data_IF_078136103897
#
_entry.id   IF_078136103897
#
_cell.length_a   1.000
_cell.length_b   1.000
_cell.length_c   1.000
_cell.angle_alpha   90.00
_cell.angle_beta   90.00
_cell.angle_gamma   90.00
#
_symmetry.space_group_name_H-M   'P 1'
#
loop_
_entity.id
_entity.type
_entity.pdbx_description
1 polymer ?
#
# COMPACT_ATOMS: atom_id res chain seq x y z
N UNK A 1 0.77 25.80 22.50
CA UNK A 1 0.83 26.00 21.03
C UNK A 1 0.50 25.01 20.68
N UNK A 2 -0.69 24.75 20.16
CA UNK A 2 -1.61 23.81 19.48
C UNK A 2 -1.56 24.15 18.11
N UNK A 3 -0.65 23.50 16.72
CA UNK A 3 -1.01 23.86 15.66
C UNK A 3 -1.63 22.34 15.28
N UNK A 4 -2.85 21.88 15.70
CA UNK A 4 -3.53 20.60 15.02
C UNK A 4 -4.07 21.78 13.07
N UNK A 5 -3.21 20.96 12.24
CA UNK A 5 -3.75 21.36 10.68
C UNK A 5 -3.54 20.25 10.41
N UNK A 6 -5.06 19.77 10.48
CA UNK A 6 -5.44 18.32 9.55
C UNK A 6 -6.08 19.14 8.19
N UNK A 7 -4.93 18.60 7.22
CA UNK A 7 -5.24 19.40 5.79
C UNK A 7 -6.10 18.26 5.13
N UNK A 8 -7.22 17.76 5.56
CA UNK A 8 -8.35 17.01 4.57
C UNK A 8 -8.74 17.87 3.53
N UNK A 9 -7.68 17.89 2.11
CA UNK A 9 -7.80 18.15 1.12
C UNK A 9 -8.33 16.95 0.23
N UNK A 10 -9.72 17.26 -0.78
CA UNK A 10 -10.36 16.65 -2.02
C UNK A 10 -10.13 15.06 -1.97
N UNK A 11 -11.82 14.96 -1.59
CA UNK A 11 -12.12 12.90 -2.29
C UNK A 11 -12.56 13.06 -3.83
N UNK A 12 -11.98 12.45 -4.41
CA UNK A 12 -12.73 12.00 -5.15
C UNK A 12 -12.90 10.05 -4.42
N UNK A 13 -14.58 9.90 -4.13
CA UNK A 13 -14.71 8.81 -3.54
C UNK A 13 -15.43 8.04 -4.89
N UNK A 14 -15.07 7.14 -5.12
CA UNK A 14 -15.37 6.06 -5.85
C UNK A 14 -15.51 6.11 -7.66
N UNK A 15 -13.58 6.23 -7.95
CA UNK A 15 -13.92 5.50 -9.54
C UNK A 15 -13.90 4.18 -9.55
N UNK A 16 -14.92 3.40 -9.36
CA UNK A 16 -14.49 2.03 -9.21
C UNK A 16 -13.71 0.89 -9.06
N UNK A 17 -14.42 -0.08 -8.76
CA UNK A 17 -13.30 -1.68 -8.46
C UNK A 17 -12.24 -1.28 -8.97
N UNK A 18 -12.08 -0.75 -10.67
CA UNK A 18 -10.81 -0.77 -11.14
C UNK A 18 -9.91 -0.27 -10.55
N UNK A 19 -10.32 1.39 -10.33
CA UNK A 19 -9.35 2.17 -8.92
C UNK A 19 -8.86 1.64 -7.71
N UNK A 20 -9.62 1.13 -7.46
CA UNK A 20 -9.25 0.29 -6.14
C UNK A 20 -8.16 -0.97 -6.14
N UNK A 21 -8.72 -1.58 -6.93
CA UNK A 21 -7.61 -2.47 -7.85
C UNK A 21 -6.07 -2.08 -7.78
N UNK A 22 -6.06 -0.82 -8.68
CA UNK A 22 -4.90 0.07 -8.98
C UNK A 22 -3.93 0.72 -7.61
N UNK A 23 -4.97 1.36 -6.56
CA UNK A 23 -4.88 1.71 -5.41
C UNK A 23 -4.12 1.01 -4.39
N UNK A 24 -5.03 0.00 -4.08
CA UNK A 24 -4.34 -1.85 -3.76
C UNK A 24 -2.95 -1.81 -4.07
N UNK A 25 -2.76 -1.57 -5.48
CA UNK A 25 -1.43 -2.38 -5.52
C UNK A 25 -0.61 -1.35 -5.60
N UNK A 26 -0.25 0.10 -5.76
CA UNK A 26 0.49 0.98 -5.83
C UNK A 26 0.85 1.16 -3.85
N UNK A 27 -0.32 0.94 -3.16
CA UNK A 27 -0.10 1.11 -1.88
C UNK A 27 0.96 -0.46 -1.15
N UNK A 28 0.71 -1.19 -2.15
CA UNK A 28 1.31 -2.77 -1.78
C UNK A 28 3.08 -2.59 -1.57
N UNK A 29 2.96 -1.86 -3.12
CA UNK A 29 4.41 -1.41 -4.03
C UNK A 29 5.22 -0.34 -2.60
N UNK A 30 4.42 0.76 -2.68
CA UNK A 30 4.91 1.75 -1.73
C UNK A 30 5.32 0.98 0.10
N UNK A 31 4.65 0.02 0.16
CA UNK A 31 4.48 -0.77 1.69
C UNK A 31 5.92 -1.37 1.54
N UNK A 32 6.31 -2.57 0.67
CA UNK A 32 7.34 -2.41 0.80
C UNK A 32 8.85 -2.04 0.78
N UNK A 33 8.44 -0.85 -0.47
CA UNK A 33 9.58 -0.06 -0.19
C UNK A 33 10.16 1.07 1.10
N UNK A 34 8.95 1.55 1.79
CA UNK A 34 8.80 2.34 3.29
C UNK A 34 9.42 0.88 3.91
N UNK A 35 8.98 -0.38 4.04
CA UNK A 35 9.24 -1.08 4.66
C UNK A 35 10.64 -1.08 5.06
N UNK A 36 11.20 -1.82 3.40
CA UNK A 36 12.63 -2.10 3.27
C UNK A 36 13.72 -0.73 3.56
N UNK A 37 13.59 0.68 3.14
CA UNK A 37 14.35 1.83 3.49
C UNK A 37 13.89 2.02 4.93
N UNK A 38 13.06 1.85 5.78
CA UNK A 38 13.07 2.29 7.14
C UNK A 38 12.26 1.53 8.21
N UNK A 39 12.22 0.35 7.95
CA UNK A 39 11.35 -0.42 8.66
C UNK A 39 9.93 -0.74 8.96
N UNK A 40 9.62 -1.73 9.70
CA UNK A 40 9.00 -1.92 9.61
C UNK A 40 7.39 -0.72 11.05
N UNK A 41 8.43 0.06 11.48
CA UNK A 41 7.84 0.86 12.63
C UNK A 41 7.86 2.35 11.51
N UNK A 42 7.80 2.46 10.21
CA UNK A 42 7.44 3.75 9.87
C UNK A 42 6.22 4.33 9.73
N UNK A 43 5.96 5.30 9.63
CA UNK A 43 4.55 5.62 9.90
C UNK A 43 3.44 5.36 8.37
N UNK A 44 2.63 4.91 8.63
CA UNK A 44 1.76 4.69 7.53
C UNK A 44 1.33 5.47 6.57
N UNK A 45 1.38 6.95 7.11
CA UNK A 45 1.11 7.83 6.34
C UNK A 45 2.17 8.14 4.92
N UNK A 46 3.22 7.75 5.36
CA UNK A 46 4.46 7.46 4.46
C UNK A 46 4.29 6.65 3.16
N UNK A 47 3.78 5.46 3.66
CA UNK A 47 2.96 4.87 2.44
C UNK A 47 2.35 5.11 1.96
N UNK A 48 1.23 6.16 2.57
CA UNK A 48 0.29 6.79 1.25
C UNK A 48 0.54 7.70 0.42
N UNK A 49 1.55 8.50 0.77
CA UNK A 49 2.13 9.59 0.15
C UNK A 49 3.17 9.12 -0.76
N UNK A 50 4.00 8.11 -0.69
CA UNK A 50 4.81 7.59 -1.71
C UNK A 50 4.00 6.86 -2.99
N UNK A 51 2.95 5.93 -2.29
CA UNK A 51 1.94 5.27 -3.77
C UNK A 51 1.23 6.57 -4.05
N UNK A 52 1.29 7.83 -3.80
CA UNK A 52 0.23 9.02 -4.32
C UNK A 52 -1.21 8.97 -4.15
N UNK A 53 -1.35 8.48 -2.79
CA UNK A 53 -2.74 7.73 -2.49
C UNK A 53 -3.37 8.89 -1.33
N UNK A 54 -4.70 9.38 -0.92
CA UNK A 54 -5.27 9.69 0.52
C UNK A 54 -4.94 8.81 1.35
N UNK A 55 -4.84 9.10 2.51
CA UNK A 55 -5.01 8.84 3.79
C UNK A 55 -5.97 7.42 3.73
N UNK A 56 -7.24 8.38 3.34
CA UNK A 56 -8.22 7.64 3.58
C UNK A 56 -8.68 6.52 2.36
N UNK A 57 -7.91 6.47 1.59
CA UNK A 57 -7.56 5.13 0.85
C UNK A 57 -7.04 4.05 1.55
N UNK A 58 -5.91 4.92 1.92
CA UNK A 58 -4.46 3.89 2.32
C UNK A 58 -5.16 3.05 3.95
N UNK A 59 -6.38 3.37 4.72
CA UNK A 59 -6.62 2.66 5.88
C UNK A 59 -8.44 1.97 5.56
N UNK A 60 -8.74 2.28 4.17
CA UNK A 60 -10.10 1.62 3.86
C UNK A 60 -9.28 0.22 3.24
N UNK A 61 -8.04 0.08 2.51
CA UNK A 61 -7.03 -1.53 2.29
C UNK A 61 -6.52 -1.73 3.48
N UNK A 62 -5.88 -0.85 4.52
CA UNK A 62 -5.05 -1.33 5.28
C UNK A 62 -5.32 -0.42 6.88
N UNK A 63 -6.39 -1.30 7.20
CA UNK A 63 -6.63 -0.70 8.45
C UNK A 63 -5.56 -0.43 9.92
N UNK A 64 -4.65 -1.41 9.72
CA UNK A 64 -3.67 -1.39 10.46
C UNK A 64 -1.86 -1.62 9.86
N UNK A 65 -1.20 -1.62 10.46
CA UNK A 65 0.13 -2.53 10.11
C UNK A 65 0.37 -3.65 9.93
N UNK A 66 -0.58 -4.69 10.58
CA UNK A 66 -0.37 -5.65 10.00
C UNK A 66 -0.98 -6.06 8.66
N UNK A 67 -1.72 -5.45 8.36
CA UNK A 67 -2.60 -5.85 6.95
C UNK A 67 -1.87 -5.50 6.02
N UNK A 68 -1.38 -4.01 6.32
CA UNK A 68 -0.17 -3.61 5.15
C UNK A 68 0.63 -4.61 5.25
N UNK A 69 1.57 -5.71 6.80
CA UNK A 69 2.92 -6.41 5.78
C UNK A 69 2.04 -7.67 5.36
N UNK A 70 0.98 -7.88 5.71
CA UNK A 70 0.54 -9.59 5.16
C UNK A 70 0.28 -9.19 4.15
N UNK A 71 -0.12 -7.72 3.73
CA UNK A 71 -0.28 -7.56 1.89
C UNK A 71 0.78 -7.47 1.42
N UNK A 72 2.20 -7.37 1.60
CA UNK A 72 3.45 -7.32 0.95
C UNK A 72 3.76 -8.61 0.56
N UNK A 73 3.50 -9.29 1.99
CA UNK A 73 4.23 -10.70 2.05
C UNK A 73 3.41 -11.29 1.03
N UNK A 74 1.78 -11.30 1.14
CA UNK A 74 0.99 -12.22 0.37
C UNK A 74 1.84 -11.98 -1.17
N UNK A 75 2.31 -10.53 -1.50
CA UNK A 75 2.60 -10.01 -3.08
C UNK A 75 3.80 -11.03 -3.52
N UNK A 76 4.80 -10.96 -2.22
CA UNK A 76 5.98 -11.08 -2.50
C UNK A 76 6.08 -13.07 -2.68
N UNK A 77 4.81 -13.83 -2.07
CA UNK A 77 5.11 -15.16 -2.28
C UNK A 77 4.61 -15.10 -3.71
N UNK A 78 3.58 -14.36 -4.35
CA UNK A 78 3.10 -14.32 -5.60
C UNK A 78 3.89 -14.48 -6.61
N UNK A 79 4.83 -13.42 -6.07
CA UNK A 79 5.87 -13.19 -7.33
C UNK A 79 6.81 -14.01 -7.21
N UNK A 80 7.39 -14.70 -6.20
CA UNK A 80 7.91 -16.01 -6.35
C UNK A 80 7.21 -17.66 -6.98
N UNK A 81 6.15 -17.56 -6.93
CA UNK A 81 5.10 -18.52 -7.41
C UNK A 81 4.77 -18.29 -8.94
N UNK A 82 5.15 -17.13 -9.56
CA UNK A 82 5.10 -16.53 -10.74
C UNK A 82 6.81 -16.97 -11.92
N UNK A 83 7.49 -16.09 -10.77
CA UNK A 83 8.89 -16.97 -11.39
C UNK A 83 9.03 -18.52 -11.39
N UNK A 84 8.94 -18.85 -10.23
CA UNK A 84 8.76 -20.24 -10.14
C UNK A 84 8.26 -21.63 -11.63
N UNK A 85 6.70 -20.82 -12.02
CA UNK A 85 6.01 -21.28 -12.72
C UNK A 85 6.78 -20.92 -14.17
N UNK A 86 7.42 -19.87 -14.18
CA UNK A 86 7.98 -18.59 -15.30
C UNK A 86 8.67 -20.27 -15.82
N UNK A 87 9.79 -20.84 -15.17
CA UNK A 87 10.99 -21.19 -14.91
C UNK A 87 10.58 -23.19 -15.32
N UNK A 88 9.59 -23.27 -15.44
CA UNK A 88 9.05 -24.97 -15.05
C UNK A 88 8.44 -24.99 -16.66
N UNK A 89 8.23 -23.99 -17.77
CA UNK A 89 7.78 -23.67 -18.67
C UNK A 89 8.37 -24.57 -19.92
N UNK A 90 7.72 -25.68 -20.77
CA UNK A 90 8.56 -26.61 -21.43
C UNK A 90 9.20 -25.98 -22.42
#
# INVERSE_FOLDING_TARGET
MVEHSEQHGRRPANDGPKAAARNRSALVTAAREVFAEHGLEAPLSAIARRAGVGQGVLYRHFPDRAAAVAAVLEENVRQIEQEAAGRDAP
#
